data_IF_115567180667
#
_entry.id   IF_115567180667
#
_cell.length_a   1.000
_cell.length_b   1.000
_cell.length_c   1.000
_cell.angle_alpha   90.00
_cell.angle_beta   90.00
_cell.angle_gamma   90.00
#
_symmetry.space_group_name_H-M   'P 1'
#
loop_
_entity.id
_entity.type
_entity.pdbx_description
1 polymer ?
#
# COMPACT_ATOMS: atom_id res chain seq x y z
N UNK A 1 -32.19 40.53 13.50
CA UNK A 1 -31.17 40.43 13.74
C UNK A 1 -30.22 38.76 13.73
N UNK A 2 -30.20 37.78 12.77
CA UNK A 2 -29.85 36.88 13.06
C UNK A 2 -28.64 36.52 13.67
N UNK A 3 -28.67 35.74 14.71
CA UNK A 3 -27.19 35.44 15.30
C UNK A 3 -26.72 34.33 14.74
N UNK A 4 -25.14 34.58 13.71
CA UNK A 4 -23.85 33.73 13.14
C UNK A 4 -23.60 33.26 14.44
N UNK A 5 -23.89 31.43 14.21
CA UNK A 5 -23.40 30.90 15.26
C UNK A 5 -21.73 30.56 14.88
N UNK A 6 -20.84 30.77 16.14
CA UNK A 6 -19.38 31.42 16.38
C UNK A 6 -19.19 29.72 16.11
N UNK A 7 -18.07 29.78 15.13
CA UNK A 7 -17.55 28.47 14.74
C UNK A 7 -17.27 28.23 15.85
N UNK A 8 -16.66 26.62 16.64
CA UNK A 8 -15.52 26.41 17.36
C UNK A 8 -14.12 26.54 17.27
N UNK A 9 -13.48 27.40 18.47
CA UNK A 9 -12.06 27.06 18.20
C UNK A 9 -11.58 25.77 18.43
N UNK A 10 -10.64 25.28 17.53
CA UNK A 10 -10.18 24.25 17.55
C UNK A 10 -9.53 23.32 16.75
N UNK A 11 -10.42 23.32 15.60
CA UNK A 11 -10.11 22.99 13.84
C UNK A 11 -9.14 24.01 13.60
N UNK A 12 -7.28 23.49 13.28
CA UNK A 12 -7.04 24.41 12.05
C UNK A 12 -7.62 24.25 10.74
N UNK A 13 -8.29 24.52 10.38
CA UNK A 13 -9.09 25.03 9.16
C UNK A 13 -7.21 24.57 8.30
N UNK A 14 -7.58 23.22 7.94
CA UNK A 14 -6.61 22.84 6.98
C UNK A 14 -7.23 23.14 5.69
N UNK A 15 -6.45 24.14 5.07
CA UNK A 15 -6.77 24.48 4.09
C UNK A 15 -6.27 23.73 2.72
N UNK A 16 -7.41 22.98 2.52
CA UNK A 16 -6.86 21.94 1.37
C UNK A 16 -6.64 22.15 -0.41
N UNK A 17 -5.13 22.90 -0.23
CA UNK A 17 -4.72 23.15 -1.62
C UNK A 17 -4.50 21.98 -2.58
N UNK A 18 -5.01 21.95 -3.53
CA UNK A 18 -4.87 21.15 -4.54
C UNK A 18 -3.40 21.52 -5.17
N UNK A 19 -2.52 20.61 -6.08
CA UNK A 19 -1.20 20.83 -6.55
C UNK A 19 -1.50 21.98 -7.46
N UNK A 20 -2.67 21.91 -8.40
CA UNK A 20 -2.86 22.93 -9.02
C UNK A 20 -3.09 24.45 -8.42
N UNK A 21 -3.46 24.18 -7.33
CA UNK A 21 -3.77 25.70 -6.18
C UNK A 21 -2.17 26.15 -6.14
N UNK A 22 -1.40 24.75 -5.96
CA UNK A 22 0.33 25.78 -5.46
C UNK A 22 0.44 26.04 -6.89
N UNK A 23 0.95 25.51 -7.85
CA UNK A 23 1.38 26.00 -8.91
C UNK A 23 0.61 27.32 -9.15
N UNK A 24 -0.73 27.64 -9.18
CA UNK A 24 -0.88 28.78 -9.35
C UNK A 24 -0.67 30.01 -8.31
N UNK A 25 -0.03 29.72 -7.05
CA UNK A 25 0.52 30.50 -6.32
C UNK A 25 1.88 30.66 -6.95
N UNK A 26 2.60 29.90 -7.44
CA UNK A 26 3.83 29.83 -7.89
C UNK A 26 4.05 30.79 -8.82
N UNK A 27 2.86 30.83 -9.84
CA UNK A 27 2.99 31.83 -10.77
C UNK A 27 2.18 33.27 -10.81
N UNK A 28 1.60 33.19 -9.52
CA UNK A 28 1.44 34.66 -8.86
C UNK A 28 2.84 35.08 -8.69
N UNK A 29 3.05 34.51 -7.51
CA UNK A 29 4.69 35.17 -7.00
C UNK A 29 5.75 35.66 -8.24
N UNK A 30 5.45 34.86 -9.10
CA UNK A 30 6.45 35.05 -10.71
C UNK A 30 7.96 34.60 -10.54
N UNK A 31 7.66 32.80 -10.13
CA UNK A 31 8.89 32.12 -9.84
C UNK A 31 9.68 32.35 -10.80
N UNK A 32 11.22 32.23 -10.02
CA UNK A 32 12.07 32.86 -11.35
C UNK A 32 12.62 34.10 -10.91
N UNK A 33 11.63 34.90 -11.36
CA UNK A 33 12.50 36.93 -11.22
C UNK A 33 11.87 36.96 -9.73
N UNK A 34 10.86 36.51 -8.94
CA UNK A 34 10.46 37.55 -7.80
C UNK A 34 9.82 38.50 -7.82
N UNK A 35 9.13 38.56 -9.18
CA UNK A 35 8.28 40.29 -9.21
C UNK A 35 7.32 40.33 -8.49
N UNK A 36 7.07 39.92 -7.14
CA UNK A 36 5.46 40.01 -6.57
C UNK A 36 5.66 39.20 -4.87
N UNK A 37 5.22 40.37 -4.03
CA UNK A 37 5.84 39.32 -2.41
C UNK A 37 4.68 38.61 -2.16
N UNK A 38 4.91 38.06 -1.05
CA UNK A 38 3.86 37.12 -0.66
C UNK A 38 2.74 37.27 -0.13
N UNK A 39 2.52 38.64 0.23
CA UNK A 39 1.13 39.03 0.57
C UNK A 39 0.67 40.05 -1.14
N UNK A 40 1.41 40.22 -1.53
CA UNK A 40 0.31 40.55 -3.03
C UNK A 40 0.12 38.85 -3.75
N UNK A 41 1.09 37.84 -3.52
CA UNK A 41 0.69 36.58 -4.04
C UNK A 41 -1.11 36.21 -3.52
N UNK A 42 -0.94 36.37 -1.69
CA UNK A 42 -2.49 35.87 -1.00
C UNK A 42 -3.27 36.58 -1.38
N UNK A 43 -3.27 37.97 -1.79
CA UNK A 43 -4.00 38.65 -1.63
C UNK A 43 -4.97 38.30 -3.50
N UNK A 44 -4.05 38.41 -4.51
CA UNK A 44 -4.42 37.32 -5.75
C UNK A 44 -5.05 36.09 -5.63
N UNK A 45 -4.39 35.22 -4.68
CA UNK A 45 -4.75 34.21 -4.72
C UNK A 45 -6.18 34.18 -4.34
N UNK A 46 -7.14 35.29 -3.02
CA UNK A 46 -7.79 34.72 -2.58
C UNK A 46 -8.93 35.41 -3.66
N UNK A 47 -8.35 37.09 -4.48
CA UNK A 47 -9.41 37.27 -5.16
C UNK A 47 -9.85 35.92 -6.16
N UNK A 48 -9.24 35.34 -6.60
CA UNK A 48 -9.21 34.45 -7.96
C UNK A 48 -10.16 33.29 -7.24
N UNK A 49 -10.04 33.21 -6.19
CA UNK A 49 -10.30 31.92 -5.43
C UNK A 49 -11.11 32.23 -3.71
N UNK A 50 -12.26 33.40 -4.01
CA UNK A 50 -13.02 33.56 -3.23
C UNK A 50 -13.46 32.73 -2.13
N UNK A 51 -13.74 31.24 -2.58
CA UNK A 51 -14.52 30.24 -2.21
C UNK A 51 -13.65 29.49 -1.34
N UNK A 52 -12.20 29.65 -1.14
CA UNK A 52 -11.29 29.29 -0.72
C UNK A 52 -11.22 29.60 0.59
N UNK A 53 -10.80 29.14 1.83
CA UNK A 53 -10.53 29.24 2.98
C UNK A 53 -9.02 30.03 2.86
N UNK A 54 -9.25 31.26 3.53
CA UNK A 54 -8.17 32.50 2.96
C UNK A 54 -6.71 31.61 3.71
N UNK A 55 -5.95 31.94 2.50
CA UNK A 55 -4.35 31.00 2.59
C UNK A 55 -3.48 32.25 3.38
N UNK A 56 -2.70 31.87 4.40
CA UNK A 56 -1.49 32.55 4.84
C UNK A 56 -0.70 32.95 3.85
N UNK A 57 0.57 33.98 4.23
CA UNK A 57 1.31 34.24 3.61
C UNK A 57 2.63 33.06 4.06
N UNK A 58 2.48 32.53 5.26
CA UNK A 58 3.18 31.56 5.67
C UNK A 58 3.37 30.53 4.67
N UNK A 59 2.23 29.98 4.38
CA UNK A 59 1.72 29.15 3.69
C UNK A 59 2.25 29.20 2.03
N UNK A 60 2.58 30.34 1.79
CA UNK A 60 2.84 30.97 0.62
C UNK A 60 4.24 30.54 0.34
N UNK A 61 4.78 30.99 1.22
CA UNK A 61 6.28 30.89 1.80
C UNK A 61 7.06 29.65 1.50
N UNK A 62 6.26 28.50 2.55
CA UNK A 62 6.40 27.24 2.40
C UNK A 62 6.04 26.33 1.03
N UNK A 63 4.74 26.56 0.28
CA UNK A 63 5.21 26.28 -0.65
C UNK A 63 6.36 26.86 -1.96
N UNK A 64 6.58 28.12 -1.94
CA UNK A 64 7.78 28.37 -2.38
C UNK A 64 9.42 27.56 -2.10
N UNK A 65 9.41 27.56 -0.62
CA UNK A 65 10.71 27.14 -0.02
C UNK A 65 10.71 25.40 -0.78
N UNK A 66 9.45 24.69 -0.49
CA UNK A 66 9.50 23.10 -0.70
C UNK A 66 9.75 22.85 -2.27
N UNK A 67 9.44 24.37 -3.31
CA UNK A 67 9.44 23.94 -4.39
C UNK A 67 10.51 24.31 -4.98
N UNK A 68 11.70 25.17 -4.65
CA UNK A 68 12.73 25.53 -4.65
C UNK A 68 13.98 24.40 -4.45
N UNK A 69 13.42 23.70 -2.93
CA UNK A 69 14.26 22.90 -2.53
C UNK A 69 14.23 21.30 -3.19
N UNK A 70 13.17 20.96 -3.94
CA UNK A 70 12.51 19.52 -4.37
C UNK A 70 11.90 19.50 -5.69
N UNK A 71 11.43 20.33 -6.32
CA UNK A 71 11.16 21.09 -7.59
C UNK A 71 9.80 20.79 -8.08
N UNK A 72 9.14 20.02 -6.87
CA UNK A 72 7.96 19.89 -6.73
C UNK A 72 6.94 20.76 -6.02
N UNK A 73 5.64 20.33 -6.12
CA UNK A 73 4.68 20.87 -5.35
C UNK A 73 3.91 19.99 -4.47
N UNK A 74 3.75 18.56 -5.05
CA UNK A 74 3.16 17.05 -4.34
C UNK A 74 3.46 16.99 -2.51
N UNK A 75 2.71 16.81 -2.12
CA UNK A 75 3.04 16.32 -0.67
C UNK A 75 3.64 15.27 -0.50
N UNK A 76 4.55 14.80 -0.31
CA UNK A 76 4.98 13.58 -0.03
C UNK A 76 4.00 12.94 1.04
N UNK A 77 3.87 11.38 1.05
CA UNK A 77 3.39 10.66 1.99
C UNK A 77 4.01 10.17 3.21
N UNK A 78 4.02 10.53 4.07
CA UNK A 78 4.37 10.27 4.86
C UNK A 78 4.72 8.86 5.32
N UNK A 79 5.97 8.11 5.06
CA UNK A 79 5.94 6.92 5.43
C UNK A 79 5.36 6.14 6.94
N UNK A 80 4.55 5.28 7.04
CA UNK A 80 4.00 5.51 8.45
C UNK A 80 5.46 5.11 9.18
N UNK A 81 5.02 5.35 10.59
CA UNK A 81 6.18 5.31 11.61
C UNK A 81 7.16 4.27 11.46
N UNK A 82 6.02 2.94 11.37
CA UNK A 82 6.68 1.70 11.67
C UNK A 82 7.12 0.61 10.58
N UNK A 83 7.16 1.28 8.89
CA UNK A 83 7.71 0.76 7.93
C UNK A 83 9.16 -0.07 8.34
N UNK A 84 9.10 -1.36 7.92
CA UNK A 84 10.43 -2.10 8.08
C UNK A 84 10.99 -1.75 6.70
N UNK A 85 12.87 -1.50 7.67
CA UNK A 85 13.33 -1.19 6.43
C UNK A 85 13.52 -2.45 5.59
N UNK A 86 13.89 -1.77 4.15
CA UNK A 86 13.94 -2.97 2.98
C UNK A 86 14.96 -4.09 3.37
N UNK A 87 15.93 -3.99 3.89
CA UNK A 87 16.89 -5.25 4.37
C UNK A 87 16.88 -5.67 5.25
N UNK A 88 15.72 -5.49 6.08
CA UNK A 88 15.35 -6.49 7.03
C UNK A 88 14.05 -7.12 6.11
N UNK A 89 13.02 -6.74 5.13
CA UNK A 89 12.34 -7.52 4.50
C UNK A 89 13.36 -8.73 3.31
N UNK A 90 14.16 -8.00 3.34
CA UNK A 90 15.48 -9.15 2.85
C UNK A 90 15.83 -10.30 3.23
N UNK A 91 15.97 -9.77 4.69
CA UNK A 91 16.08 -10.92 5.46
C UNK A 91 15.32 -12.19 5.78
N UNK A 92 14.24 -11.78 5.84
CA UNK A 92 12.74 -12.31 6.14
C UNK A 92 12.63 -13.23 4.61
N UNK A 93 12.65 -12.56 3.75
CA UNK A 93 12.28 -12.89 2.28
C UNK A 93 13.22 -14.45 2.33
N UNK A 94 15.06 -14.02 2.34
CA UNK A 94 15.75 -15.27 2.18
C UNK A 94 15.54 -16.18 3.50
N UNK A 95 15.38 -16.30 4.74
CA UNK A 95 14.87 -16.97 5.61
C UNK A 95 13.96 -18.06 5.08
N UNK A 96 13.09 -17.84 4.52
CA UNK A 96 11.91 -18.38 4.20
C UNK A 96 11.98 -19.42 2.81
N UNK A 97 13.09 -18.49 1.67
CA UNK A 97 13.21 -19.38 0.78
C UNK A 97 14.11 -20.34 1.08
N UNK A 98 15.27 -20.14 1.76
CA UNK A 98 16.04 -21.14 2.76
C UNK A 98 15.59 -22.56 2.92
N UNK A 99 14.22 -22.18 4.01
CA UNK A 99 13.13 -23.03 4.76
C UNK A 99 11.97 -22.34 4.72
N UNK A 100 11.45 -23.52 3.55
CA UNK A 100 10.05 -23.31 3.28
C UNK A 100 9.27 -23.84 4.69
N UNK A 101 9.59 -24.35 5.46
CA UNK A 101 9.19 -25.12 6.56
C UNK A 101 9.24 -24.46 8.02
N UNK A 102 9.72 -23.23 7.83
CA UNK A 102 9.99 -22.30 8.66
C UNK A 102 8.23 -21.66 8.72
N UNK A 103 8.05 -21.63 9.97
CA UNK A 103 6.56 -20.64 10.69
C UNK A 103 7.26 -19.08 10.98
N UNK A 104 5.98 -18.53 10.00
CA UNK A 104 6.24 -17.07 10.14
C UNK A 104 6.68 -16.48 11.70
N UNK A 105 6.16 -17.31 12.95
CA UNK A 105 6.43 -16.99 14.28
C UNK A 105 8.18 -17.28 14.57
N UNK A 106 8.58 -18.17 13.91
CA UNK A 106 9.75 -18.63 14.48
C UNK A 106 10.76 -17.95 13.43
N UNK A 107 10.35 -17.23 12.32
CA UNK A 107 11.45 -15.81 11.55
C UNK A 107 10.80 -15.06 12.19
N UNK A 108 9.59 -14.37 13.09
CA UNK A 108 9.32 -13.74 14.10
C UNK A 108 10.89 -13.56 14.84
N UNK A 109 10.80 -14.71 15.34
CA UNK A 109 11.70 -14.57 16.58
C UNK A 109 13.19 -15.04 16.29
N UNK A 110 13.76 -15.20 15.27
CA UNK A 110 14.87 -15.25 14.81
C UNK A 110 15.27 -14.14 14.12
N UNK A 111 14.59 -13.05 13.51
CA UNK A 111 14.86 -12.07 12.82
C UNK A 111 14.61 -10.83 14.31
N UNK A 112 14.18 -11.18 15.32
CA UNK A 112 13.49 -9.97 16.28
C UNK A 112 12.60 -9.06 15.65
N UNK A 113 11.75 -9.59 14.94
CA UNK A 113 10.92 -8.92 13.99
C UNK A 113 9.48 -8.92 14.47
N UNK A 114 8.32 -8.08 14.54
CA UNK A 114 7.20 -8.58 15.37
C UNK A 114 6.10 -9.23 13.84
N UNK A 115 5.34 -10.32 14.27
CA UNK A 115 5.34 -11.45 14.21
C UNK A 115 4.36 -10.77 12.72
N UNK A 116 2.96 -9.72 13.29
CA UNK A 116 2.70 -8.79 12.39
C UNK A 116 3.31 -8.27 11.24
N UNK A 117 4.67 -7.68 11.20
CA UNK A 117 5.06 -7.07 10.23
C UNK A 117 5.40 -8.06 9.26
N UNK A 118 5.90 -9.13 9.82
CA UNK A 118 6.32 -10.75 8.88
C UNK A 118 5.13 -10.49 8.18
N UNK A 119 4.12 -11.22 8.43
CA UNK A 119 2.99 -11.64 7.92
C UNK A 119 2.35 -10.14 6.62
N UNK A 120 2.80 -8.90 7.42
CA UNK A 120 2.41 -8.02 5.77
C UNK A 120 3.67 -8.06 5.29
N UNK A 121 5.17 -8.25 5.39
CA UNK A 121 6.12 -8.63 4.18
C UNK A 121 5.68 -9.91 3.21
N UNK A 122 4.72 -10.57 3.82
CA UNK A 122 4.58 -11.68 3.07
C UNK A 122 3.63 -11.94 2.42
N UNK A 123 2.52 -10.92 2.46
CA UNK A 123 1.42 -10.20 1.98
C UNK A 123 1.54 -9.26 0.72
N UNK A 124 2.39 -8.44 0.97
CA UNK A 124 3.05 -7.65 0.09
C UNK A 124 4.07 -7.90 -0.60
N UNK A 125 4.29 -9.31 -0.73
CA UNK A 125 5.57 -9.57 -1.84
C UNK A 125 4.82 -11.17 -1.77
N UNK A 126 3.63 -11.22 -1.99
CA UNK A 126 2.64 -12.46 -2.58
C UNK A 126 3.12 -13.74 -2.24
N UNK A 127 3.90 -14.15 -0.74
CA UNK A 127 4.07 -15.03 -0.65
C UNK A 127 3.31 -15.84 0.39
N UNK A 128 2.89 -16.76 -0.02
CA UNK A 128 1.89 -17.60 0.79
C UNK A 128 2.31 -18.32 1.80
N UNK A 129 2.79 -18.55 2.90
CA UNK A 129 2.92 -19.21 4.22
C UNK A 129 2.13 -20.82 3.77
N UNK A 130 2.67 -21.66 2.83
CA UNK A 130 2.06 -23.42 2.77
C UNK A 130 1.28 -23.80 4.07
N UNK A 131 0.04 -24.03 3.71
CA UNK A 131 0.18 -25.27 5.34
C UNK A 131 0.35 -26.47 4.55
N UNK A 132 0.80 -26.80 5.82
CA UNK A 132 1.32 -28.82 5.30
C UNK A 132 -0.27 -29.09 5.57
N UNK A 133 -0.19 -29.79 4.26
CA UNK A 133 -1.22 -30.84 4.04
C UNK A 133 -0.41 -32.18 4.17
N UNK A 134 -1.15 -32.69 5.73
CA UNK A 134 -0.35 -33.98 5.89
C UNK A 134 -0.97 -35.29 4.93
N UNK A 135 -0.64 -35.21 4.14
CA UNK A 135 -0.98 -37.00 3.40
C UNK A 135 -0.08 -38.24 4.09
N UNK A 136 -1.45 -38.73 3.41
CA UNK A 136 -1.27 -40.49 4.21
C UNK A 136 0.05 -40.94 3.19
N UNK A 137 1.20 -41.80 4.14
CA UNK A 137 2.13 -42.41 3.66
C UNK A 137 2.08 -43.34 2.91
N UNK A 138 2.85 -43.69 1.86
CA UNK A 138 2.87 -44.48 0.53
C UNK A 138 3.54 -45.96 1.50
N UNK A 139 3.11 -46.66 1.27
CA UNK A 139 3.81 -48.67 1.21
C UNK A 139 4.38 -48.12 0.29
N UNK A 140 5.89 -48.97 0.15
CA UNK A 140 6.47 -49.23 -0.89
C UNK A 140 5.85 -49.43 -2.04
N UNK A 141 4.84 -50.86 -2.49
CA UNK A 141 3.83 -51.67 -2.98
C UNK A 141 3.17 -50.50 -3.27
N UNK A 142 2.39 -49.37 -2.83
CA UNK A 142 1.63 -48.37 -3.45
C UNK A 142 2.01 -47.63 -4.43
N UNK A 143 3.29 -47.15 -4.57
CA UNK A 143 3.83 -46.68 -5.95
C UNK A 143 3.46 -47.52 -6.99
N UNK A 144 3.56 -48.58 -7.47
CA UNK A 144 3.62 -49.06 -8.66
C UNK A 144 1.89 -49.52 -8.58
N UNK A 145 1.21 -49.74 -7.83
CA UNK A 145 -0.09 -49.93 -8.08
C UNK A 145 -0.81 -48.39 -8.35
N UNK A 146 -0.17 -47.07 -8.14
CA UNK A 146 -0.60 -45.87 -8.58
C UNK A 146 -0.35 -45.49 -9.62
N UNK A 147 0.74 -45.76 -10.61
CA UNK A 147 1.25 -45.90 -11.96
C UNK A 147 0.05 -46.96 -12.66
N UNK A 148 -0.26 -47.71 -12.33
CA UNK A 148 -0.92 -49.24 -12.84
C UNK A 148 -2.30 -48.15 -13.17
N UNK A 149 -3.04 -47.57 -11.98
CA UNK A 149 -3.93 -47.14 -11.62
C UNK A 149 -4.10 -46.08 -13.00
N UNK A 150 -3.38 -45.10 -12.99
CA UNK A 150 -3.05 -43.52 -13.62
C UNK A 150 -2.93 -44.38 -15.22
N UNK A 151 -2.44 -45.28 -15.53
CA UNK A 151 -1.96 -45.69 -16.38
C UNK A 151 -3.21 -46.67 -17.08
N UNK A 152 -3.79 -46.79 -16.38
CA UNK A 152 -5.39 -47.70 -16.66
C UNK A 152 -6.58 -46.89 -16.78
N UNK A 153 -6.21 -45.48 -16.50
CA UNK A 153 -7.42 -44.22 -16.82
C UNK A 153 -6.81 -43.35 -17.97
N UNK A 154 -6.68 -44.30 -19.33
CA UNK A 154 -6.76 -43.40 -20.49
C UNK A 154 -8.41 -43.89 -21.37
N UNK A 155 -9.17 -42.93 -21.08
CA UNK A 155 -10.51 -42.56 -21.47
C UNK A 155 -11.65 -43.06 -21.16
N UNK A 156 -12.07 -43.68 -19.66
CA UNK A 156 -12.84 -44.05 -18.93
C UNK A 156 -13.56 -43.01 -18.21
N UNK A 157 -13.90 -41.33 -19.00
CA UNK A 157 -14.61 -40.36 -18.63
C UNK A 157 -16.25 -41.15 -17.90
N UNK A 158 -16.27 -41.60 -16.62
CA UNK A 158 -17.29 -41.94 -16.32
C UNK A 158 -17.45 -40.55 -15.95
N UNK A 159 -18.25 -39.80 -16.93
CA UNK A 159 -19.17 -38.90 -16.39
C UNK A 159 -20.53 -39.72 -15.49
N UNK A 160 -20.72 -39.26 -13.80
CA UNK A 160 -21.18 -39.83 -13.28
C UNK A 160 -22.91 -39.15 -13.57
N UNK A 161 -23.62 -39.53 -14.92
CA UNK A 161 -24.70 -38.80 -14.69
C UNK A 161 -25.71 -39.83 -13.69
N UNK A 162 -26.76 -39.71 -13.37
CA UNK A 162 -27.52 -40.34 -12.37
C UNK A 162 -28.57 -41.09 -13.65
N UNK A 163 -27.98 -42.69 -12.71
CA UNK A 163 -29.39 -43.41 -13.08
C UNK A 163 -28.67 -44.73 -14.78
N UNK A 164 -28.63 -45.71 -13.83
CA UNK A 164 -28.63 -47.01 -14.10
C UNK A 164 -27.31 -47.74 -14.91
N UNK A 165 -27.14 -48.77 -14.09
CA UNK A 165 -26.23 -50.08 -14.63
C UNK A 165 -27.00 -51.19 -15.00
N UNK A 166 -25.96 -50.98 -16.34
CA UNK A 166 -26.88 -52.51 -17.25
C UNK A 166 -25.43 -53.23 -17.72
N UNK A 167 -25.34 -54.87 -17.13
CA UNK A 167 -24.79 -56.23 -17.04
C UNK A 167 -24.00 -55.78 -18.48
N UNK A 168 -22.58 -56.84 -18.47
CA UNK A 168 -22.53 -57.53 -19.61
C UNK A 168 -21.62 -58.63 -18.86
#
# INVERSE_FOLDING_TARGET
>A
MALTPLSPPGIRDMVYLTDMHKITILQMIGYGDRTRTQAEAVRLFQEKYPELTPISQGTVSKIEKQFRERGHVRQLKKNPPNKLSDDHKLDVMLMLEENLHTSSRQTASALNISHSSILRVLTDNQMHPYNLVPTNELAEDDFDRRILFCEQIPGKTVVRGRGKILTG
#
